data_IF_970026142825
#
_entry.id   IF_970026142825
#
_cell.length_a   1.000
_cell.length_b   1.000
_cell.length_c   1.000
_cell.angle_alpha   90.00
_cell.angle_beta   90.00
_cell.angle_gamma   90.00
#
_symmetry.space_group_name_H-M   'P 1'
#
loop_
_entity.id
_entity.type
_entity.pdbx_description
1 polymer ?
#
# COMPACT_ATOMS: atom_id res chain seq x y z
N UNK A 1 17.20 -65.79 46.38
CA UNK A 1 16.15 -65.02 45.79
C UNK A 1 16.15 -63.35 46.48
N UNK A 2 16.56 -63.19 47.64
CA UNK A 2 16.28 -61.87 47.87
C UNK A 2 17.46 -60.71 47.68
N UNK A 3 18.74 -61.50 47.84
CA UNK A 3 20.06 -60.92 47.47
C UNK A 3 20.13 -60.10 46.06
N UNK A 4 19.32 -60.88 44.93
CA UNK A 4 18.96 -60.12 43.49
C UNK A 4 17.56 -58.83 43.40
N UNK A 5 17.25 -59.05 44.18
CA UNK A 5 15.78 -58.47 44.71
C UNK A 5 16.53 -56.67 44.94
N UNK A 6 17.55 -56.63 46.28
CA UNK A 6 18.21 -55.89 46.10
C UNK A 6 19.63 -55.01 45.08
N UNK A 7 19.36 -55.97 44.37
CA UNK A 7 20.67 -55.34 43.70
C UNK A 7 19.73 -54.76 42.71
N UNK A 8 19.07 -55.04 42.36
CA UNK A 8 17.98 -54.37 40.93
C UNK A 8 17.13 -53.09 41.76
N UNK A 9 16.88 -53.53 42.75
CA UNK A 9 15.97 -52.03 43.63
C UNK A 9 17.44 -50.55 43.77
N UNK A 10 18.69 -50.67 43.96
CA UNK A 10 19.76 -50.09 43.87
C UNK A 10 19.92 -49.71 42.68
N UNK A 11 20.36 -50.59 41.22
CA UNK A 11 20.40 -50.47 40.30
C UNK A 11 19.18 -49.42 39.83
N UNK A 12 17.89 -49.34 40.05
CA UNK A 12 16.83 -48.65 39.13
C UNK A 12 16.97 -47.25 40.06
N UNK A 13 16.97 -47.35 41.12
CA UNK A 13 17.52 -46.05 42.17
C UNK A 13 18.94 -45.20 41.19
N UNK A 14 19.66 -45.72 40.68
CA UNK A 14 20.72 -44.94 40.31
C UNK A 14 20.52 -45.04 38.93
N UNK A 15 19.84 -45.48 38.08
CA UNK A 15 19.24 -45.01 36.62
C UNK A 15 18.21 -43.78 36.63
N UNK A 16 17.62 -44.02 37.94
CA UNK A 16 16.43 -43.45 37.77
C UNK A 16 16.97 -41.89 38.37
N UNK A 17 18.11 -41.73 39.37
CA UNK A 17 18.48 -40.47 39.47
C UNK A 17 19.53 -40.25 38.32
N UNK A 18 19.96 -40.87 37.45
CA UNK A 18 21.11 -40.43 36.21
C UNK A 18 19.72 -40.28 34.90
N UNK A 19 19.05 -40.81 34.53
CA UNK A 19 17.81 -40.39 33.85
C UNK A 19 17.14 -38.69 34.66
N UNK A 20 16.99 -38.78 35.38
CA UNK A 20 16.25 -37.27 36.06
C UNK A 20 17.09 -36.06 35.31
N UNK A 21 18.95 -36.37 35.79
CA UNK A 21 19.64 -35.55 35.09
C UNK A 21 19.44 -35.14 33.84
N UNK A 22 19.49 -36.09 32.88
CA UNK A 22 19.81 -36.53 31.70
C UNK A 22 18.73 -35.33 31.06
N UNK A 23 17.35 -35.93 31.53
CA UNK A 23 15.99 -35.05 31.33
C UNK A 23 16.09 -33.59 31.35
N UNK A 24 16.77 -33.45 32.47
CA UNK A 24 17.31 -31.60 33.17
C UNK A 24 18.04 -30.89 31.73
N UNK A 25 18.82 -31.71 31.81
CA UNK A 25 20.23 -31.66 30.54
C UNK A 25 19.27 -30.81 28.98
N UNK A 26 18.67 -31.96 28.67
CA UNK A 26 17.82 -32.41 27.34
C UNK A 26 16.30 -31.43 27.24
N UNK A 27 16.16 -30.96 28.65
CA UNK A 27 15.64 -29.89 28.48
C UNK A 27 15.95 -28.56 28.11
N UNK A 28 17.21 -28.39 28.98
CA UNK A 28 18.16 -26.60 28.95
C UNK A 28 18.82 -27.03 27.48
N UNK A 29 18.98 -28.13 26.59
CA UNK A 29 19.43 -28.05 25.21
C UNK A 29 18.38 -27.64 24.83
N UNK A 30 17.09 -28.18 24.77
CA UNK A 30 16.25 -27.98 23.93
C UNK A 30 15.70 -26.64 23.98
N UNK A 31 15.85 -25.95 25.20
CA UNK A 31 15.90 -24.56 25.43
C UNK A 31 16.44 -23.61 24.45
N UNK A 32 17.65 -23.69 25.08
CA UNK A 32 18.98 -23.41 24.01
C UNK A 32 19.02 -23.21 22.60
N UNK A 33 18.26 -23.82 22.12
CA UNK A 33 18.59 -24.84 20.67
C UNK A 33 17.02 -23.67 20.00
N UNK A 34 16.02 -24.01 20.75
CA UNK A 34 14.78 -22.96 20.62
C UNK A 34 15.27 -21.29 20.93
N UNK A 35 16.25 -20.91 21.46
CA UNK A 35 16.61 -19.49 21.26
C UNK A 35 17.52 -19.24 20.22
N UNK A 36 17.87 -19.90 19.84
CA UNK A 36 19.24 -20.50 18.50
C UNK A 36 18.69 -19.77 17.47
N UNK A 37 17.49 -21.15 17.40
CA UNK A 37 16.82 -21.33 16.20
C UNK A 37 16.09 -19.52 16.12
N UNK A 38 14.99 -19.47 16.78
CA UNK A 38 14.64 -18.00 16.84
C UNK A 38 15.24 -16.79 16.88
N UNK A 39 16.42 -16.71 17.43
CA UNK A 39 17.58 -15.59 17.04
C UNK A 39 18.01 -15.67 15.56
N UNK A 40 18.24 -16.80 15.25
CA UNK A 40 18.84 -17.06 13.56
C UNK A 40 17.58 -16.36 12.25
N UNK A 41 16.56 -17.38 12.71
CA UNK A 41 15.57 -16.50 12.20
C UNK A 41 14.46 -15.45 12.25
N UNK A 42 14.77 -14.81 13.35
CA UNK A 42 14.74 -13.03 13.59
C UNK A 42 15.39 -12.38 12.93
N UNK A 43 17.30 -12.58 12.67
CA UNK A 43 18.22 -11.76 11.94
C UNK A 43 17.88 -11.96 10.79
N UNK A 44 17.92 -12.68 9.95
CA UNK A 44 17.44 -13.79 8.89
C UNK A 44 16.18 -12.97 8.09
N UNK A 45 14.85 -12.37 9.32
CA UNK A 45 13.91 -11.78 9.18
C UNK A 45 14.04 -10.12 9.05
N UNK A 46 14.85 -9.42 9.68
CA UNK A 46 15.20 -8.71 9.81
C UNK A 46 15.96 -7.76 8.72
N UNK A 47 17.04 -8.84 8.00
CA UNK A 47 17.37 -8.45 6.61
C UNK A 47 16.13 -7.88 5.95
N UNK A 48 15.00 -8.39 6.16
CA UNK A 48 13.57 -8.52 4.80
C UNK A 48 12.21 -8.35 6.06
N UNK A 49 12.05 -6.10 6.20
CA UNK A 49 11.62 -5.99 6.99
C UNK A 49 10.00 -5.97 6.41
N UNK A 50 9.71 -6.88 5.63
CA UNK A 50 8.53 -6.81 5.08
C UNK A 50 7.55 -7.35 6.10
N UNK A 51 7.73 -8.29 7.27
CA UNK A 51 6.72 -8.75 7.80
C UNK A 51 6.82 -8.67 9.42
N UNK A 52 5.70 -8.02 10.38
CA UNK A 52 6.11 -7.92 11.59
C UNK A 52 6.71 -9.01 12.16
N UNK A 53 7.85 -8.80 13.46
CA UNK A 53 8.60 -10.06 14.03
C UNK A 53 7.62 -10.17 15.19
N UNK A 54 6.82 -9.78 15.68
CA UNK A 54 5.65 -9.46 17.02
C UNK A 54 4.52 -10.11 16.35
N UNK A 55 3.77 -10.83 17.67
CA UNK A 55 2.41 -11.27 17.69
C UNK A 55 1.48 -10.38 17.25
N UNK A 56 0.42 -10.47 16.50
CA UNK A 56 -0.80 -10.11 15.83
C UNK A 56 -1.29 -9.03 17.21
N UNK A 57 -1.25 -8.00 16.83
CA UNK A 57 -1.38 -6.87 18.04
C UNK A 57 -0.66 -6.08 19.29
N UNK A 58 0.71 -6.94 18.89
CA UNK A 58 1.94 -5.92 19.30
C UNK A 58 2.68 -5.65 17.73
N UNK A 59 2.42 -5.62 17.09
CA UNK A 59 3.23 -4.70 16.08
C UNK A 59 3.45 -3.72 15.89
N UNK A 60 2.78 -2.69 16.59
CA UNK A 60 3.18 -1.16 16.99
C UNK A 60 4.28 -1.10 17.91
N UNK A 61 4.78 -2.31 18.80
CA UNK A 61 6.13 -2.08 19.48
C UNK A 61 7.55 -2.39 18.91
N UNK A 62 7.25 -2.91 17.29
CA UNK A 62 8.66 -3.12 16.66
C UNK A 62 8.88 -1.93 15.97
N UNK A 63 9.90 -1.26 16.38
CA UNK A 63 10.13 -0.09 15.93
C UNK A 63 10.93 -0.08 14.45
N UNK A 64 11.25 -1.32 14.00
CA UNK A 64 11.84 -1.76 12.60
C UNK A 64 10.83 -1.73 11.55
N UNK A 65 9.14 -2.50 12.20
CA UNK A 65 8.14 -2.42 11.08
C UNK A 65 7.58 -0.93 11.04
N UNK A 66 7.41 -0.08 12.27
CA UNK A 66 7.02 0.91 12.32
C UNK A 66 7.68 1.70 11.38
N UNK A 67 8.88 1.72 11.25
CA UNK A 67 9.59 2.40 10.72
C UNK A 67 9.33 2.31 9.28
N UNK A 68 9.63 1.12 8.74
CA UNK A 68 9.33 0.41 7.47
C UNK A 68 7.83 0.91 7.16
N UNK A 69 6.87 1.40 7.58
CA UNK A 69 5.54 1.07 7.12
C UNK A 69 5.92 2.72 7.19
N UNK A 70 6.21 4.05 7.98
CA UNK A 70 6.06 5.34 7.64
C UNK A 70 7.29 5.16 6.47
N UNK A 71 8.15 4.70 5.99
CA UNK A 71 8.88 4.73 5.02
C UNK A 71 7.76 4.56 3.90
N UNK A 72 7.17 3.60 3.70
CA UNK A 72 6.01 3.40 2.52
C UNK A 72 5.11 4.53 2.13
N UNK A 73 4.66 4.90 3.61
CA UNK A 73 3.71 6.05 3.48
C UNK A 73 3.88 7.31 2.62
N UNK A 74 5.44 7.31 3.14
CA UNK A 74 6.04 9.02 2.54
C UNK A 74 6.09 8.39 0.93
N UNK A 75 6.63 7.03 0.80
CA UNK A 75 6.72 6.68 -0.67
C UNK A 75 5.74 7.07 -1.56
N UNK A 76 4.85 6.41 -0.88
CA UNK A 76 3.82 6.98 -1.49
C UNK A 76 3.16 8.27 -1.82
N UNK A 77 3.40 8.79 -0.96
CA UNK A 77 2.88 9.83 -1.59
C UNK A 77 4.02 11.08 -1.76
N UNK A 78 5.44 10.64 -2.01
CA UNK A 78 6.21 11.09 -2.79
C UNK A 78 5.99 10.33 -4.31
N UNK A 79 5.82 9.79 -4.49
CA UNK A 79 5.73 8.50 -5.81
C UNK A 79 4.28 8.51 -6.34
N UNK A 80 3.17 8.95 -6.07
CA UNK A 80 2.13 8.71 -6.27
C UNK A 80 1.88 8.36 -7.70
N UNK A 81 1.86 7.46 -8.60
CA UNK A 81 2.11 7.07 -9.94
C UNK A 81 1.08 8.10 -10.86
N UNK A 82 -0.19 8.33 -10.33
CA UNK A 82 -1.15 9.06 -11.02
C UNK A 82 -0.54 10.44 -11.17
N UNK A 83 0.28 10.83 -9.75
CA UNK A 83 0.72 12.34 -10.05
C UNK A 83 2.14 12.60 -10.70
N UNK A 84 3.08 11.69 -10.63
CA UNK A 84 3.97 11.68 -11.80
C UNK A 84 3.28 11.51 -13.30
N UNK A 85 2.60 10.90 -13.66
CA UNK A 85 1.97 10.94 -14.81
C UNK A 85 0.94 12.13 -15.64
N UNK A 86 0.42 12.81 -14.06
CA UNK A 86 -0.46 13.95 -14.60
C UNK A 86 0.33 15.17 -14.67
N UNK A 87 1.84 14.94 -13.95
CA UNK A 87 2.81 15.88 -14.49
C UNK A 87 3.41 15.86 -15.54
N UNK A 88 4.19 14.70 -15.91
CA UNK A 88 4.26 14.30 -17.08
C UNK A 88 3.22 14.58 -18.55
N UNK A 89 1.77 14.15 -18.58
CA UNK A 89 1.40 14.99 -19.14
C UNK A 89 0.99 16.06 -19.77
N UNK A 90 0.80 17.07 -18.34
CA UNK A 90 1.17 18.23 -18.29
C UNK A 90 2.09 19.12 -19.12
N UNK A 91 3.43 18.44 -18.88
CA UNK A 91 5.04 18.81 -19.60
C UNK A 91 4.81 18.70 -20.74
N UNK A 92 4.48 17.43 -21.45
CA UNK A 92 3.89 16.77 -22.51
C UNK A 92 3.50 18.24 -23.58
N UNK A 93 2.15 18.37 -22.54
CA UNK A 93 1.23 19.69 -22.89
C UNK A 93 1.67 20.75 -23.58
N UNK A 94 2.45 21.24 -22.69
CA UNK A 94 3.53 22.82 -22.84
C UNK A 94 4.72 22.88 -23.89
N UNK A 95 5.20 21.27 -24.24
CA UNK A 95 6.40 21.65 -24.95
C UNK A 95 5.69 21.29 -26.33
N UNK A 96 4.91 20.35 -26.45
CA UNK A 96 3.93 20.72 -27.71
C UNK A 96 3.31 21.81 -27.91
N UNK A 97 3.31 23.04 -27.19
CA UNK A 97 2.88 24.20 -27.27
C UNK A 97 3.97 24.96 -27.69
N UNK A 98 5.12 24.77 -27.47
CA UNK A 98 6.26 25.72 -27.72
C UNK A 98 6.91 25.15 -29.11
N UNK A 99 6.80 23.81 -29.47
CA UNK A 99 7.61 23.69 -30.26
C UNK A 99 6.85 23.46 -31.78
N UNK A 100 5.36 23.87 -31.60
CA UNK A 100 4.26 24.67 -32.44
C UNK A 100 4.58 26.45 -33.30
N UNK A 101 5.61 27.06 -32.15
CA UNK A 101 5.73 28.32 -31.91
C UNK A 101 6.98 28.66 -33.12
N UNK A 102 8.12 27.57 -33.20
CA UNK A 102 9.37 27.59 -33.37
C UNK A 102 9.05 27.59 -35.37
N UNK A 103 8.24 26.64 -35.72
CA UNK A 103 8.00 26.45 -37.32
C UNK A 103 7.32 27.35 -37.65
N UNK A 104 6.96 28.12 -37.49
CA UNK A 104 6.07 29.34 -38.49
C UNK A 104 6.47 30.88 -38.07
N UNK A 105 7.73 31.04 -39.27
CA UNK A 105 8.14 32.14 -40.04
C UNK A 105 8.16 32.81 -41.04
N UNK A 106 6.92 32.11 -41.83
CA UNK A 106 6.31 32.57 -43.15
C UNK A 106 4.96 32.64 -43.54
N UNK A 107 3.60 32.69 -42.44
CA UNK A 107 2.38 32.71 -42.86
C UNK A 107 1.71 33.87 -42.43
N UNK A 108 0.86 34.69 -42.97
CA UNK A 108 0.45 35.54 -42.92
C UNK A 108 -0.22 35.71 -41.67
N UNK A 109 -0.33 36.76 -40.52
CA UNK A 109 -0.43 37.01 -39.18
C UNK A 109 -1.85 36.61 -38.84
N UNK A 110 -2.74 36.91 -39.60
CA UNK A 110 -4.08 37.07 -39.13
C UNK A 110 -4.76 35.29 -39.58
N UNK A 111 -4.28 35.16 -40.60
CA UNK A 111 -4.61 33.65 -40.88
C UNK A 111 -4.32 32.39 -39.96
N UNK A 112 -3.07 32.80 -39.35
CA UNK A 112 -2.39 31.94 -37.95
C UNK A 112 -3.04 32.30 -37.03
N UNK A 113 -3.44 33.34 -36.69
CA UNK A 113 -4.16 33.92 -35.57
C UNK A 113 -5.66 33.36 -35.22
N UNK A 114 -6.36 33.62 -36.62
CA UNK A 114 -7.69 32.74 -36.28
C UNK A 114 -7.58 31.09 -36.37
N UNK A 115 -6.29 30.70 -36.98
CA UNK A 115 -6.35 28.88 -36.86
C UNK A 115 -6.27 28.71 -35.10
N UNK A 116 -5.26 29.67 -34.56
CA UNK A 116 -5.02 28.95 -33.10
C UNK A 116 -6.00 29.27 -32.26
N UNK A 117 -7.09 30.38 -32.66
CA UNK A 117 -8.26 30.52 -31.75
C UNK A 117 -9.14 29.40 -32.00
N UNK A 118 -9.61 29.46 -33.29
CA UNK A 118 -10.55 28.23 -34.01
C UNK A 118 -10.16 26.38 -32.86
N UNK A 119 -8.86 26.69 -32.61
CA UNK A 119 -8.40 25.36 -32.06
C UNK A 119 -8.00 24.96 -30.35
N UNK A 120 -8.57 26.50 -30.05
CA UNK A 120 -8.86 26.83 -28.40
C UNK A 120 -10.08 26.26 -28.40
N UNK A 121 -10.80 26.97 -29.53
CA UNK A 121 -12.45 26.71 -29.29
C UNK A 121 -12.81 25.27 -29.17
N UNK A 122 -12.46 24.92 -30.36
CA UNK A 122 -12.68 23.32 -30.24
C UNK A 122 -12.17 22.66 -29.38
N UNK A 123 -11.07 22.98 -29.02
CA UNK A 123 -10.54 22.24 -27.42
C UNK A 123 -11.60 22.21 -26.33
N UNK A 124 -12.35 23.68 -26.15
CA UNK A 124 -12.98 24.21 -24.96
C UNK A 124 -14.17 23.18 -25.01
N UNK A 125 -14.67 23.25 -26.41
CA UNK A 125 -16.02 22.27 -26.30
C UNK A 125 -15.72 20.73 -26.04
N UNK A 126 -14.66 20.59 -26.76
CA UNK A 126 -14.34 18.65 -26.31
C UNK A 126 -13.81 18.22 -25.01
N UNK A 127 -13.35 19.61 -24.29
CA UNK A 127 -13.06 19.24 -22.89
C UNK A 127 -14.80 19.66 -21.86
N UNK A 128 -15.40 20.24 -22.48
CA UNK A 128 -16.86 20.22 -21.81
C UNK A 128 -17.91 18.98 -21.93
N UNK A 129 -17.75 18.33 -23.37
CA UNK A 129 -18.34 17.32 -23.45
C UNK A 129 -17.94 16.16 -23.22
N UNK A 130 -16.69 15.83 -22.72
CA UNK A 130 -15.63 14.82 -21.92
C UNK A 130 -16.76 14.85 -20.88
N UNK A 131 -15.92 16.08 -19.89
CA UNK A 131 -16.71 16.59 -18.61
C UNK A 131 -17.88 16.08 -18.28
N UNK A 132 -18.56 16.34 -19.43
CA UNK A 132 -20.51 15.96 -19.11
C UNK A 132 -20.57 14.39 -19.41
N UNK A 133 -20.06 14.01 -20.43
CA UNK A 133 -19.82 12.15 -20.67
C UNK A 133 -19.56 11.53 -19.75
N UNK A 134 -18.58 11.93 -18.37
CA UNK A 134 -17.78 11.35 -17.34
C UNK A 134 -18.63 11.49 -16.22
N UNK A 135 -19.00 12.69 -16.31
CA UNK A 135 -20.68 13.01 -15.03
C UNK A 135 -21.64 12.45 -15.08
N UNK A 136 -22.43 11.85 -16.47
CA UNK A 136 -23.60 11.26 -16.18
C UNK A 136 -22.73 10.10 -16.19
N UNK A 137 -21.97 9.34 -15.97
CA UNK A 137 -21.57 7.98 -15.94
C UNK A 137 -21.03 7.76 -14.28
N UNK A 138 -20.50 8.38 -14.28
CA UNK A 138 -20.04 8.28 -12.80
C UNK A 138 -20.68 9.37 -11.52
N UNK A 139 -22.17 9.15 -11.42
CA UNK A 139 -23.08 10.03 -10.67
C UNK A 139 -22.81 10.48 -9.01
N UNK A 140 -22.38 9.69 -8.30
CA UNK A 140 -21.85 10.08 -7.24
C UNK A 140 -20.42 11.04 -7.29
N UNK A 141 -19.84 11.56 -8.03
CA UNK A 141 -18.92 12.82 -8.04
C UNK A 141 -19.84 13.66 -8.29
N UNK A 142 -21.30 13.91 -9.04
CA UNK A 142 -21.77 15.18 -8.69
C UNK A 142 -21.94 15.43 -7.49
N UNK A 143 -22.56 15.07 -6.26
CA UNK A 143 -22.46 15.34 -5.28
C UNK A 143 -21.20 15.76 -4.18
N UNK A 144 -20.27 15.38 -4.61
CA UNK A 144 -19.19 15.77 -3.77
C UNK A 144 -18.23 17.15 -4.62
N UNK A 145 -18.80 17.72 -5.67
CA UNK A 145 -18.40 18.56 -6.22
C UNK A 145 -18.92 20.13 -6.19
N UNK A 146 -18.45 21.04 -5.23
CA UNK A 146 -18.39 22.04 -5.13
C UNK A 146 -18.95 23.14 -6.05
N UNK A 147 -18.57 22.66 -7.36
CA UNK A 147 -18.94 23.60 -8.64
C UNK A 147 -19.98 23.59 -9.49
N UNK A 148 -20.50 21.81 -9.61
CA UNK A 148 -21.50 21.18 -10.43
C UNK A 148 -22.91 21.25 -10.10
N UNK A 149 -23.57 21.63 -8.87
CA UNK A 149 -24.86 21.54 -8.25
C UNK A 149 -25.68 21.72 -9.41
N UNK A 150 -25.60 22.42 -10.52
CA UNK A 150 -26.55 22.09 -11.49
C UNK A 150 -27.11 20.80 -12.24
N UNK A 151 -26.02 20.06 -11.84
CA UNK A 151 -26.45 18.18 -12.39
C UNK A 151 -26.96 17.88 -11.78
N UNK A 152 -27.35 17.85 -10.31
CA UNK A 152 -27.83 17.24 -9.64
C UNK A 152 -29.51 16.91 -9.59
N UNK A 153 -30.10 16.14 -10.84
CA UNK A 153 -30.93 15.05 -11.13
C UNK A 153 -32.12 16.35 -9.53
N UNK A 154 -33.30 16.02 -9.96
CA UNK A 154 -34.39 16.57 -9.07
C UNK A 154 -34.54 15.26 -8.14
N UNK A 155 -34.25 15.42 -7.01
CA UNK A 155 -34.85 14.87 -5.98
C UNK A 155 -35.64 14.30 -6.17
N UNK A 156 -35.83 12.76 -6.91
CA UNK A 156 -37.30 11.99 -7.17
C UNK A 156 -37.84 12.41 -5.95
N UNK A 157 -39.46 12.89 -5.98
CA UNK A 157 -40.02 13.22 -4.53
C UNK A 157 -40.53 11.73 -4.57
N UNK A 158 -40.14 11.50 -3.42
CA UNK A 158 -40.41 10.05 -2.55
C UNK A 158 -42.01 10.81 -2.29
N UNK A 159 -43.07 10.12 -3.20
CA UNK A 159 -44.15 9.96 -3.05
C UNK A 159 -44.17 9.43 -1.48
N UNK A 160 -44.65 9.66 -0.75
CA UNK A 160 -45.17 9.60 0.25
C UNK A 160 -46.35 9.04 0.05
N UNK A 161 -46.53 7.79 -0.28
CA UNK A 161 -47.88 6.86 -0.59
C UNK A 161 -48.22 6.12 1.36
N UNK A 162 -48.65 7.05 1.89
CA UNK A 162 -49.75 6.84 3.18
C UNK A 162 -50.63 6.06 2.98
N UNK A 163 -50.48 4.67 3.12
CA UNK A 163 -51.07 3.91 3.28
C UNK A 163 -51.31 3.01 5.45
#
# INVERSE_FOLDING_TARGET
>A
MAFLFIFYRRVYQNLSFFLFFYYILTGLYRCIFRVMTSICINTFYIARMDKPLLIPGFERFDIGYMTYLGFLEVELHQCHPVVVVCCDLLMKSVNHLSSNQDTSLESPMDAHKRNVMSKIYTRKVRNKWQKMKTLILNQSICKESKSNVSFQQPQQAKLNLVH
#
